data_IF_385235791059
#
_entry.id   IF_385235791059
#
_cell.length_a   1.000
_cell.length_b   1.000
_cell.length_c   1.000
_cell.angle_alpha   90.00
_cell.angle_beta   90.00
_cell.angle_gamma   90.00
#
_symmetry.space_group_name_H-M   'P 1'
#
loop_
_entity.id
_entity.type
_entity.pdbx_description
1 polymer ?
#
# COMPACT_ATOMS: atom_id res chain seq x y z
N UNK A 1 -17.43 -15.48 9.67
CA UNK A 1 -16.82 -14.44 10.69
C UNK A 1 -14.98 -15.61 10.34
N UNK A 2 -14.18 -15.12 10.17
CA UNK A 2 -12.87 -15.67 10.28
C UNK A 2 -12.36 -14.73 11.04
N UNK A 3 -11.23 -15.49 12.50
CA UNK A 3 -10.11 -14.95 13.05
C UNK A 3 -8.51 -15.04 12.83
N UNK A 4 -7.88 -14.08 12.36
CA UNK A 4 -6.80 -14.71 11.94
C UNK A 4 -6.85 -15.62 11.07
N UNK A 5 -7.13 -15.98 9.90
CA UNK A 5 -7.47 -17.20 9.36
C UNK A 5 -5.95 -18.01 8.68
N UNK A 6 -5.02 -16.42 8.14
CA UNK A 6 -3.82 -17.05 7.40
C UNK A 6 -2.43 -17.03 8.58
N UNK A 7 -2.80 -16.80 9.45
CA UNK A 7 -1.94 -17.00 10.46
C UNK A 7 -1.15 -18.14 10.57
N UNK A 8 0.14 -18.15 10.67
CA UNK A 8 0.99 -20.01 10.21
C UNK A 8 1.19 -20.61 9.31
N UNK A 9 0.62 -19.51 8.32
CA UNK A 9 -0.06 -20.57 6.91
C UNK A 9 1.20 -20.02 5.91
N UNK A 10 2.09 -21.15 4.99
CA UNK A 10 2.58 -20.82 4.30
C UNK A 10 1.92 -20.13 2.68
N UNK A 11 2.94 -19.25 2.34
CA UNK A 11 1.91 -18.26 1.03
C UNK A 11 1.56 -19.14 -0.05
N UNK A 12 1.71 -20.06 -0.47
CA UNK A 12 0.87 -20.95 -1.40
C UNK A 12 -0.26 -21.07 -0.59
N UNK A 13 -0.52 -21.86 0.58
CA UNK A 13 -1.59 -22.29 1.25
C UNK A 13 -2.64 -21.00 1.44
N UNK A 14 -1.88 -19.70 2.20
CA UNK A 14 -2.52 -18.55 2.00
C UNK A 14 -3.26 -18.37 0.72
N UNK A 15 -2.91 -18.63 -0.29
CA UNK A 15 -3.30 -18.20 -1.58
C UNK A 15 -4.49 -18.96 -1.85
N UNK A 16 -4.22 -20.27 -1.41
CA UNK A 16 -5.53 -21.51 -2.10
C UNK A 16 -6.81 -21.28 -0.59
N UNK A 17 -6.67 -20.76 0.48
CA UNK A 17 -7.81 -20.32 1.51
C UNK A 17 -8.48 -19.17 0.77
N UNK A 18 -7.58 -18.03 0.14
CA UNK A 18 -8.26 -17.00 -0.30
C UNK A 18 -9.18 -17.06 -1.75
N UNK A 19 -8.64 -17.63 -2.49
CA UNK A 19 -8.87 -18.08 -3.87
C UNK A 19 -10.37 -18.89 -3.62
N UNK A 20 -10.39 -19.62 -2.00
CA UNK A 20 -11.34 -20.69 -1.90
C UNK A 20 -12.67 -19.92 -1.03
N UNK A 21 -12.48 -18.77 -0.04
CA UNK A 21 -13.05 -17.67 0.34
C UNK A 21 -13.92 -17.03 -0.49
N UNK A 22 -13.23 -16.28 -1.98
CA UNK A 22 -13.48 -15.67 -2.78
C UNK A 22 -14.67 -16.23 -3.53
N UNK A 23 -14.66 -17.54 -3.62
CA UNK A 23 -15.12 -18.39 -4.67
C UNK A 23 -16.45 -18.66 -3.94
N UNK A 24 -16.53 -18.86 -2.55
CA UNK A 24 -17.50 -19.31 -1.89
C UNK A 24 -18.06 -17.52 -1.36
N UNK A 25 -18.01 -16.42 -1.43
CA UNK A 25 -18.76 -15.09 -1.81
C UNK A 25 -19.12 -15.02 -2.45
N UNK A 26 -18.27 -15.56 -4.04
CA UNK A 26 -19.33 -15.20 -5.38
C UNK A 26 -20.34 -16.00 -5.31
N UNK A 27 -20.06 -17.50 -5.23
CA UNK A 27 -21.29 -18.05 -5.44
C UNK A 27 -22.44 -18.10 -4.59
N UNK A 28 -21.88 -17.66 -2.82
CA UNK A 28 -23.25 -18.21 -2.11
C UNK A 28 -23.45 -16.79 -1.97
N UNK A 29 -22.89 -15.65 -1.99
CA UNK A 29 -23.02 -14.03 -2.48
C UNK A 29 -23.11 -13.61 -0.36
N UNK A 30 -21.96 -14.42 -0.07
CA UNK A 30 -21.53 -14.39 1.49
C UNK A 30 -20.92 -12.92 2.09
N UNK A 31 -21.41 -12.51 2.89
CA UNK A 31 -21.05 -11.21 3.24
C UNK A 31 -19.27 -12.33 4.52
N UNK A 32 -18.30 -12.42 4.21
CA UNK A 32 -16.84 -12.41 4.41
C UNK A 32 -16.54 -11.24 5.74
N UNK A 33 -16.40 -11.76 6.62
CA UNK A 33 -15.48 -10.76 7.91
C UNK A 33 -14.63 -11.65 8.17
N UNK A 34 -13.27 -10.47 8.49
CA UNK A 34 -12.00 -11.36 8.65
C UNK A 34 -11.07 -10.52 9.50
N UNK A 35 -10.40 -10.80 10.63
CA UNK A 35 -9.62 -10.35 11.19
C UNK A 35 -8.00 -10.60 11.15
N UNK A 36 -7.66 -9.27 10.58
CA UNK A 36 -6.11 -10.04 10.29
C UNK A 36 -5.04 -8.62 10.96
N UNK A 37 -3.55 -9.58 10.99
CA UNK A 37 -2.63 -8.46 10.91
C UNK A 37 -1.95 -8.42 9.56
N UNK A 38 -2.33 -8.92 8.62
CA UNK A 38 -1.41 -8.95 7.25
C UNK A 38 -1.97 -7.71 6.36
N UNK A 39 -1.22 -6.80 6.42
CA UNK A 39 -2.13 -5.33 5.67
C UNK A 39 -2.38 -5.86 4.58
N UNK A 40 -1.55 -6.70 3.64
CA UNK A 40 -1.92 -7.30 1.88
C UNK A 40 -3.17 -8.04 2.04
N UNK A 41 -3.51 -8.46 2.98
CA UNK A 41 -5.26 -8.86 3.25
C UNK A 41 -6.11 -7.90 3.56
N UNK A 42 -5.75 -6.77 4.36
CA UNK A 42 -6.30 -5.60 4.51
C UNK A 42 -6.76 -4.86 3.22
N UNK A 43 -5.67 -4.84 2.21
CA UNK A 43 -5.45 -4.54 0.58
C UNK A 43 -6.13 -5.10 -0.07
N UNK A 44 -6.87 -6.38 -0.08
CA UNK A 44 -7.42 -6.78 -1.21
C UNK A 44 -9.31 -7.13 -0.50
N UNK A 45 -8.97 -6.33 0.57
CA UNK A 45 -10.30 -6.08 1.14
C UNK A 45 -11.89 -5.45 0.57
N UNK A 46 -13.12 -5.73 0.39
CA UNK A 46 -13.77 -4.47 -0.22
C UNK A 46 -14.16 -3.45 0.98
N UNK A 47 -14.18 -3.44 1.90
CA UNK A 47 -13.98 -2.36 3.12
C UNK A 47 -12.67 -2.88 4.48
N UNK A 48 -12.32 -2.31 5.17
CA UNK A 48 -11.55 -2.35 6.13
C UNK A 48 -11.30 -1.24 7.46
N UNK A 49 -11.46 -2.02 8.42
CA UNK A 49 -11.72 -0.81 9.93
C UNK A 49 -10.40 -1.55 10.25
N UNK A 50 -9.36 0.06 10.67
CA UNK A 50 -8.54 -0.38 11.84
C UNK A 50 -8.51 0.09 13.01
N UNK A 51 -8.78 -0.90 13.58
CA UNK A 51 -8.52 -0.54 15.42
C UNK A 51 -7.17 -0.40 16.51
N UNK A 52 -7.30 0.63 16.97
CA UNK A 52 -5.96 0.56 17.59
C UNK A 52 -6.61 0.90 19.31
N UNK A 53 -6.00 0.23 20.54
CA UNK A 53 -6.31 0.54 21.61
C UNK A 53 -7.80 0.54 21.83
N UNK A 54 -8.59 -0.51 21.15
CA UNK A 54 -9.90 -0.75 21.12
C UNK A 54 -11.00 0.39 20.76
N UNK A 55 -10.54 1.32 20.25
CA UNK A 55 -11.40 2.16 18.99
C UNK A 55 -11.06 2.26 18.01
N UNK A 56 -11.80 2.51 16.70
CA UNK A 56 -12.08 2.39 15.16
C UNK A 56 -10.85 3.79 15.35
N UNK A 57 -10.08 3.14 14.38
CA UNK A 57 -8.84 4.26 14.36
C UNK A 57 -9.09 5.52 12.69
N UNK A 58 -9.74 3.93 11.55
CA UNK A 58 -9.93 4.63 10.46
C UNK A 58 -10.64 3.89 10.03
N UNK A 59 -11.72 4.26 8.85
CA UNK A 59 -12.40 2.91 8.72
C UNK A 59 -12.51 3.37 6.43
N UNK A 60 -12.82 2.62 6.04
CA UNK A 60 -13.21 2.93 4.53
C UNK A 60 -12.90 1.59 3.60
N UNK A 61 -12.90 2.00 2.41
CA UNK A 61 -12.38 1.08 1.12
C UNK A 61 -10.56 1.03 1.22
N UNK A 62 -9.82 0.46 0.78
CA UNK A 62 -8.21 0.27 0.86
C UNK A 62 -8.08 1.55 0.15
N UNK A 63 -8.25 1.60 -1.18
CA UNK A 63 -8.26 2.94 -2.12
C UNK A 63 -8.53 4.48 -1.17
N UNK A 64 -9.57 4.46 -0.84
CA UNK A 64 -9.91 5.54 0.26
C UNK A 64 -8.92 6.10 1.65
N UNK A 65 -8.54 4.54 1.71
CA UNK A 65 -7.76 4.60 3.27
C UNK A 65 -6.28 5.43 2.49
N UNK A 66 -5.89 4.41 1.74
CA UNK A 66 -4.71 4.94 1.05
C UNK A 66 -4.47 6.35 0.27
N UNK A 67 -5.47 6.49 -0.13
CA UNK A 67 -5.60 8.07 -0.53
C UNK A 67 -5.74 9.13 0.23
N UNK A 68 -6.26 8.55 1.66
CA UNK A 68 -6.07 9.63 3.03
C UNK A 68 -5.18 10.14 3.67
N UNK A 69 -4.38 9.24 3.51
CA UNK A 69 -3.48 8.64 4.92
C UNK A 69 -2.08 8.36 4.40
N UNK A 70 -1.98 7.98 2.79
CA UNK A 70 -0.65 7.89 2.47
C UNK A 70 -0.30 8.99 1.22
N UNK A 71 1.14 8.93 0.89
CA UNK A 71 1.59 9.56 -0.45
C UNK A 71 1.83 8.58 -1.42
N UNK A 72 1.75 8.49 -2.78
CA UNK A 72 2.32 8.20 -4.13
C UNK A 72 3.71 8.07 -3.82
N UNK A 73 4.18 7.22 -4.74
CA UNK A 73 5.57 7.25 -4.90
C UNK A 73 6.49 6.69 -6.74
N UNK A 74 7.30 7.89 -7.20
CA UNK A 74 7.82 7.68 -8.37
C UNK A 74 8.94 6.80 -7.81
N UNK A 75 9.63 6.20 -8.39
CA UNK A 75 11.12 5.62 -8.38
C UNK A 75 11.76 5.48 -9.61
N UNK A 76 12.44 6.79 -9.68
CA UNK A 76 13.19 6.59 -10.76
C UNK A 76 14.36 5.66 -10.97
N UNK A 77 15.04 4.73 -11.81
CA UNK A 77 15.70 4.36 -12.00
C UNK A 77 16.64 5.14 -12.85
N UNK A 78 18.37 4.88 -12.55
CA UNK A 78 19.64 5.73 -13.53
C UNK A 78 19.60 6.75 -13.34
N UNK A 79 19.21 7.76 -12.25
CA UNK A 79 18.91 9.07 -12.34
C UNK A 79 19.68 9.40 -10.99
N UNK A 80 20.34 10.67 -10.84
CA UNK A 80 21.24 10.96 -9.81
C UNK A 80 19.85 11.84 -8.92
N UNK A 81 21.00 11.86 -7.60
CA UNK A 81 19.91 12.67 -7.00
C UNK A 81 19.85 14.11 -7.40
N UNK A 82 21.26 15.06 -7.50
CA UNK A 82 20.82 16.17 -8.51
C UNK A 82 19.93 16.49 -9.72
N UNK A 83 19.67 15.37 -10.71
CA UNK A 83 18.70 15.50 -11.11
C UNK A 83 17.31 15.26 -10.92
N UNK A 84 17.02 14.93 -9.62
CA UNK A 84 15.20 14.59 -9.05
C UNK A 84 15.56 15.82 -8.20
N UNK A 85 16.62 16.96 -7.59
CA UNK A 85 16.72 17.80 -6.06
C UNK A 85 15.49 19.28 -6.73
N UNK A 86 15.72 19.54 -8.08
CA UNK A 86 14.91 20.62 -8.71
C UNK A 86 13.48 19.75 -9.15
N UNK A 87 12.79 18.90 -8.56
CA UNK A 87 11.56 18.46 -8.76
C UNK A 87 10.04 19.12 -7.73
N UNK A 88 10.78 19.51 -7.05
CA UNK A 88 9.88 20.27 -5.54
C UNK A 88 9.41 19.20 -4.89
N UNK A 89 9.84 17.68 -4.46
CA UNK A 89 9.32 16.74 -3.67
C UNK A 89 10.23 16.63 -2.77
N UNK A 90 10.16 15.58 -1.74
CA UNK A 90 10.75 15.05 -1.51
C UNK A 90 11.47 13.88 -2.10
N UNK A 91 12.56 13.68 -2.45
CA UNK A 91 13.98 12.82 -2.66
C UNK A 91 14.28 11.84 -1.89
N UNK A 92 14.37 10.74 -1.58
CA UNK A 92 14.71 9.44 -1.16
C UNK A 92 15.99 8.88 -2.12
N UNK A 93 17.21 9.12 -1.54
CA UNK A 93 18.32 8.77 -2.52
C UNK A 93 18.13 6.98 -2.65
N UNK A 94 18.14 5.79 -3.22
CA UNK A 94 18.29 4.47 -3.00
C UNK A 94 19.66 3.79 -4.09
N UNK A 95 19.90 2.45 -3.86
CA UNK A 95 20.79 1.93 -4.45
C UNK A 95 20.41 1.93 -6.24
N UNK A 96 21.17 2.60 -6.96
CA UNK A 96 20.77 2.75 -8.58
C UNK A 96 19.46 3.22 -8.69
N UNK A 97 18.82 4.28 -8.18
CA UNK A 97 18.16 4.81 -8.13
C UNK A 97 17.53 6.08 -7.13
N UNK A 98 16.06 6.54 -7.68
CA UNK A 98 15.61 7.64 -6.47
C UNK A 98 14.61 8.02 -6.41
N UNK A 99 13.57 7.71 -5.46
CA UNK A 99 12.52 8.04 -5.07
C UNK A 99 12.03 9.39 -4.44
N UNK A 100 10.74 9.31 -5.23
CA UNK A 100 9.95 10.89 -5.41
C UNK A 100 9.02 10.84 -4.36
N UNK A 101 8.71 11.47 -3.54
CA UNK A 101 7.06 11.26 -3.11
C UNK A 101 6.52 11.95 -3.21
N UNK A 102 5.34 11.91 -3.85
CA UNK A 102 4.33 12.91 -4.78
C UNK A 102 2.79 12.63 -3.69
N UNK A 103 2.30 13.57 -3.52
CA UNK A 103 0.72 13.84 -3.35
C UNK A 103 -0.01 12.62 -3.30
N UNK A 104 -0.33 12.38 -4.79
CA UNK A 104 -1.35 11.76 -5.20
C UNK A 104 -0.78 11.07 -7.12
N UNK A 105 -1.10 10.27 -7.57
CA UNK A 105 -1.01 10.00 -8.57
C UNK A 105 -0.95 11.03 -9.99
N UNK A 106 -2.08 12.09 -9.81
CA UNK A 106 -2.42 13.42 -10.52
C UNK A 106 -0.71 13.80 -10.75
N UNK A 107 -0.24 14.61 -9.77
CA UNK A 107 1.02 15.20 -9.07
C UNK A 107 2.45 14.01 -9.65
N UNK A 108 1.98 12.63 -9.81
CA UNK A 108 3.13 11.82 -10.43
C UNK A 108 3.09 12.50 -12.04
N UNK A 109 1.68 12.31 -12.63
CA UNK A 109 1.61 12.54 -14.13
C UNK A 109 1.81 13.95 -14.07
N UNK A 110 1.50 14.96 -13.85
CA UNK A 110 2.21 16.45 -13.82
C UNK A 110 3.72 16.79 -13.91
N UNK A 111 4.59 16.00 -12.79
CA UNK A 111 5.40 15.73 -13.12
C UNK A 111 6.22 15.33 -14.07
N UNK A 112 5.84 14.03 -14.41
CA UNK A 112 6.34 13.12 -16.19
C UNK A 112 5.72 13.91 -17.06
N UNK A 113 5.00 14.46 -16.73
CA UNK A 113 4.59 15.34 -18.20
C UNK A 113 5.74 16.63 -18.61
N UNK A 114 5.91 17.58 -16.87
CA UNK A 114 6.72 18.48 -16.65
C UNK A 114 8.23 18.17 -17.20
N UNK A 115 8.59 17.40 -17.41
CA UNK A 115 10.41 16.49 -17.25
C UNK A 115 10.23 15.31 -17.82
N UNK A 116 9.95 15.06 -19.06
CA UNK A 116 9.65 13.93 -19.02
C UNK A 116 11.15 12.65 -19.99
N UNK A 117 11.91 13.99 -19.77
CA UNK A 117 13.43 13.56 -20.07
C UNK A 117 14.53 12.46 -18.79
N UNK A 118 13.34 12.86 -18.04
CA UNK A 118 14.03 12.12 -16.47
C UNK A 118 13.54 10.58 -16.46
N UNK A 119 12.27 10.30 -17.26
CA UNK A 119 11.34 9.78 -16.95
C UNK A 119 11.17 8.43 -17.80
N UNK A 120 12.07 8.11 -18.18
CA UNK A 120 12.94 6.87 -19.03
C UNK A 120 12.94 5.43 -18.61
N UNK A 121 13.00 4.79 -17.40
CA UNK A 121 12.93 4.11 -16.61
C UNK A 121 12.51 4.31 -15.20
N UNK A 122 11.13 3.89 -15.07
CA UNK A 122 10.42 4.28 -13.75
C UNK A 122 9.24 3.33 -13.10
N UNK A 123 8.82 3.65 -11.62
CA UNK A 123 7.40 2.97 -11.46
C UNK A 123 6.81 3.98 -10.66
N UNK A 124 5.37 3.75 -10.61
CA UNK A 124 4.74 4.64 -9.92
C UNK A 124 4.24 3.44 -8.97
N UNK A 125 4.15 4.13 -7.93
CA UNK A 125 3.75 3.06 -6.11
C UNK A 125 2.58 3.64 -5.74
N UNK A 126 1.51 3.33 -5.68
CA UNK A 126 0.56 4.23 -4.94
C UNK A 126 0.79 3.55 -3.29
N UNK A 127 0.74 4.52 -2.17
CA UNK A 127 0.36 4.62 -0.85
C UNK A 127 0.29 2.62 -0.68
N UNK A 128 1.10 2.08 0.36
CA UNK A 128 0.19 1.27 0.95
C UNK A 128 -0.53 0.68 1.88
N UNK A 129 -1.42 -0.26 2.24
CA UNK A 129 -1.83 -0.19 3.55
C UNK A 129 -1.31 -0.48 4.87
N UNK A 130 0.22 -0.49 4.72
CA UNK A 130 1.19 -0.59 6.04
C UNK A 130 1.19 0.74 6.20
N UNK A 131 1.35 1.54 5.67
CA UNK A 131 1.45 3.32 5.02
C UNK A 131 0.64 3.89 5.97
N UNK A 132 -0.19 3.29 5.55
CA UNK A 132 -1.75 4.01 6.27
C UNK A 132 -2.06 3.48 7.46
N UNK A 133 -1.71 2.02 8.04
CA UNK A 133 -1.70 1.91 9.49
C UNK A 133 -0.36 2.48 10.46
N UNK A 134 0.88 2.40 9.79
CA UNK A 134 1.54 3.42 10.46
C UNK A 134 1.26 4.90 10.90
N UNK A 135 0.90 5.31 9.87
CA UNK A 135 0.30 6.91 10.01
C UNK A 135 -1.31 6.86 10.82
N UNK A 136 -2.00 6.07 11.15
CA UNK A 136 -3.30 5.94 11.48
C UNK A 136 -2.92 5.79 13.15
N UNK A 137 -1.93 4.82 13.40
CA UNK A 137 -1.92 4.17 14.60
C UNK A 137 -0.44 4.69 15.30
N UNK A 138 0.26 5.78 14.38
CA UNK A 138 1.68 5.51 15.07
C UNK A 138 3.00 4.84 15.36
N UNK A 139 2.36 3.48 14.92
CA UNK A 139 2.98 2.52 15.57
C UNK A 139 3.79 1.44 14.31
N UNK A 140 5.19 0.96 14.46
CA UNK A 140 5.66 0.38 13.23
C UNK A 140 4.80 -1.19 13.91
N UNK A 141 4.43 -1.89 12.24
CA UNK A 141 4.44 -3.29 12.13
C UNK A 141 5.44 -4.00 12.66
N UNK A 142 4.88 -4.94 13.99
CA UNK A 142 5.91 -5.58 14.66
C UNK A 142 6.01 -7.15 13.83
N UNK A 143 6.73 -7.04 12.71
CA UNK A 143 6.67 -8.24 11.50
C UNK A 143 7.11 -7.93 9.73
N UNK A 144 8.05 -7.55 10.52
CA UNK A 144 9.15 -7.61 9.11
C UNK A 144 10.46 -7.49 9.03
N UNK A 145 10.78 -8.99 9.60
CA UNK A 145 12.18 -9.30 9.57
C UNK A 145 12.49 -10.11 8.36
N UNK A 146 13.66 -9.76 7.56
CA UNK A 146 14.25 -10.57 6.72
C UNK A 146 14.05 -10.24 5.27
#
# INVERSE_FOLDING_TARGET
ILDEPTTGLDPQTRKMLWDAVRRLRDSEKLTVFLTTHYMEEAADADYAVIIDSGKIAAEGTPLELKNRYTADSITLYGVGESDAADLGYPVTVLHGAVRISVPDTEAATKLIISRPELFRDYEIIKGRMDDVFLSVTGKKLNGGND
#
